data_IF_740593896284
#
_entry.id   IF_740593896284
#
_cell.length_a   1.000
_cell.length_b   1.000
_cell.length_c   1.000
_cell.angle_alpha   90.00
_cell.angle_beta   90.00
_cell.angle_gamma   90.00
#
_symmetry.space_group_name_H-M   'P 1'
#
loop_
_entity.id
_entity.type
_entity.pdbx_description
1 polymer ?
#
# COMPACT_ATOMS: atom_id res chain seq x y z
N UNK A 1 -11.03 5.75 16.24
CA UNK A 1 -10.31 5.76 15.56
C UNK A 1 -9.54 4.15 15.41
N UNK A 2 -9.11 4.13 13.66
CA UNK A 2 -8.66 2.79 13.97
C UNK A 2 -7.13 2.86 14.13
N UNK A 3 -6.44 1.55 14.50
CA UNK A 3 -5.00 1.46 14.62
C UNK A 3 -4.85 0.52 13.67
N UNK A 4 -3.59 0.36 12.98
CA UNK A 4 -2.79 -0.08 12.41
C UNK A 4 -2.48 -1.10 12.93
N UNK A 5 -2.60 -2.10 12.51
CA UNK A 5 -1.95 -3.66 13.54
C UNK A 5 -0.63 -4.03 12.35
N UNK A 6 0.44 -4.11 13.03
CA UNK A 6 2.05 -4.82 12.39
C UNK A 6 0.93 -6.37 11.21
N UNK A 7 1.58 -5.95 10.15
CA UNK A 7 1.70 -6.87 9.11
C UNK A 7 3.27 -6.94 8.45
N UNK A 8 3.75 -8.01 8.09
CA UNK A 8 4.65 -8.51 7.22
C UNK A 8 4.86 -8.63 5.89
N UNK A 9 4.33 -8.41 5.17
CA UNK A 9 4.30 -8.59 3.81
C UNK A 9 5.55 -8.44 2.92
N UNK A 10 5.49 -9.79 2.50
CA UNK A 10 6.50 -10.47 1.86
C UNK A 10 6.18 -10.20 0.02
N UNK A 11 7.23 -9.91 -0.71
CA UNK A 11 7.22 -9.29 -1.85
C UNK A 11 8.07 -9.54 -2.87
N UNK A 12 8.42 -9.89 -4.01
CA UNK A 12 9.44 -10.51 -4.93
C UNK A 12 9.93 -9.13 -5.00
N UNK A 13 11.41 -9.54 -5.07
CA UNK A 13 12.16 -8.32 -4.41
C UNK A 13 11.75 -6.97 -6.15
N UNK A 14 11.78 -7.31 -7.32
CA UNK A 14 11.28 -6.94 -8.50
C UNK A 14 10.40 -5.75 -8.15
N UNK A 15 9.15 -6.37 -7.61
CA UNK A 15 7.90 -5.79 -7.57
C UNK A 15 8.38 -4.72 -6.29
N UNK A 16 8.77 -5.14 -5.26
CA UNK A 16 9.76 -4.12 -4.18
C UNK A 16 9.91 -2.83 -4.72
N UNK A 17 11.08 -3.31 -5.79
CA UNK A 17 12.05 -2.45 -6.10
C UNK A 17 10.82 -1.03 -7.13
N UNK A 18 10.02 -1.84 -7.48
CA UNK A 18 9.23 -0.56 -8.82
C UNK A 18 8.24 -0.21 -7.84
N UNK A 19 7.83 -1.09 -6.17
CA UNK A 19 6.68 0.08 -5.99
C UNK A 19 7.70 1.20 -5.02
N UNK A 20 8.96 0.95 -4.51
CA UNK A 20 9.98 1.73 -3.95
C UNK A 20 10.04 3.28 -4.96
N UNK A 21 10.16 2.48 -6.18
CA UNK A 21 10.56 3.57 -6.88
C UNK A 21 9.02 4.71 -7.04
N UNK A 22 8.14 4.23 -6.96
CA UNK A 22 6.39 5.08 -7.67
C UNK A 22 6.71 5.28 -6.31
N UNK A 23 6.95 4.88 -4.46
CA UNK A 23 6.60 5.81 -3.90
C UNK A 23 7.63 6.99 -4.02
N UNK A 24 8.78 7.06 -4.22
CA UNK A 24 9.96 8.27 -4.40
C UNK A 24 9.25 8.52 -5.56
N UNK A 25 8.40 9.06 -6.52
CA UNK A 25 7.85 9.71 -7.47
C UNK A 25 6.69 10.42 -7.32
N UNK A 26 5.89 9.59 -6.11
CA UNK A 26 5.14 10.54 -5.86
C UNK A 26 5.11 10.86 -3.93
N UNK A 27 6.46 11.15 -3.43
CA UNK A 27 6.49 11.44 -2.65
C UNK A 27 6.15 11.18 -1.38
N UNK A 28 6.09 9.53 -1.13
CA UNK A 28 5.39 8.90 -0.50
C UNK A 28 6.58 7.90 0.39
N UNK A 29 7.04 7.13 1.20
CA UNK A 29 7.59 5.75 2.25
C UNK A 29 6.84 5.03 1.63
N UNK A 30 7.38 4.08 1.43
CA UNK A 30 7.18 2.52 0.82
C UNK A 30 5.81 2.02 0.98
N UNK A 31 5.84 2.06 2.73
CA UNK A 31 5.28 1.72 3.63
C UNK A 31 3.22 2.31 2.98
N UNK A 32 3.69 3.35 2.78
CA UNK A 32 2.29 4.49 2.55
C UNK A 32 2.10 4.24 1.30
N UNK A 33 2.98 4.00 0.18
CA UNK A 33 2.38 3.46 -1.31
C UNK A 33 1.97 2.46 -0.81
N UNK A 34 2.47 1.31 -0.39
CA UNK A 34 1.61 -0.21 -0.28
C UNK A 34 0.59 0.05 0.26
N UNK A 35 0.30 0.77 1.84
CA UNK A 35 -0.66 1.66 2.36
C UNK A 35 -1.95 1.98 1.08
N UNK A 36 -1.31 2.55 0.56
CA UNK A 36 -2.48 3.35 -0.98
C UNK A 36 -2.75 2.78 -1.94
N UNK A 37 -2.11 1.78 -2.23
CA UNK A 37 -2.32 1.00 -2.83
C UNK A 37 -3.68 -0.19 -2.64
N UNK A 38 -3.25 -1.06 -1.45
CA UNK A 38 -3.91 -1.70 -1.44
C UNK A 38 -5.54 -1.42 -0.39
N UNK A 39 -5.37 0.11 -0.20
CA UNK A 39 -6.84 0.63 -0.51
C UNK A 39 -7.40 1.25 -1.37
N UNK A 40 -6.83 1.42 -2.77
CA UNK A 40 -7.20 1.87 -3.95
C UNK A 40 -7.86 0.55 -4.32
N UNK A 41 -7.04 -0.79 -4.12
CA UNK A 41 -7.49 -2.04 -4.49
C UNK A 41 -8.73 -2.43 -4.25
N UNK A 42 -8.77 -2.18 -3.13
CA UNK A 42 -9.78 -2.33 -2.12
C UNK A 42 -11.46 -1.91 -2.44
N UNK A 43 -11.17 -0.44 -2.79
CA UNK A 43 -12.00 0.53 -2.91
C UNK A 43 -12.18 0.12 -4.31
N UNK A 44 -11.56 -0.08 -5.58
CA UNK A 44 -12.41 -0.76 -7.09
C UNK A 44 -12.73 -1.77 -6.64
N UNK A 45 -12.69 -2.81 -5.87
CA UNK A 45 -13.15 -3.91 -5.74
C UNK A 45 -14.72 -4.01 -5.00
N UNK A 46 -15.02 -3.15 -4.10
CA UNK A 46 -16.24 -2.44 -3.81
C UNK A 46 -16.17 -3.55 -2.06
N UNK A 47 -14.71 -3.49 -1.90
CA UNK A 47 -14.59 -4.83 -0.55
C UNK A 47 -14.67 -3.68 0.94
N UNK A 48 -14.06 -2.55 0.81
CA UNK A 48 -13.76 -1.19 1.99
C UNK A 48 -14.96 -1.22 2.31
N UNK A 49 -14.67 -0.99 4.04
CA UNK A 49 -15.92 -0.66 4.63
C UNK A 49 -15.83 0.52 5.09
N UNK A 50 -15.41 1.86 4.10
CA UNK A 50 -15.05 2.63 4.47
C UNK A 50 -16.16 3.78 4.87
N UNK A 51 -16.05 4.66 6.13
CA UNK A 51 -17.27 5.07 6.32
C UNK A 51 -17.60 6.19 5.92
#
# INVERSE_FOLDING_TARGET
MAQKKPFALRLDPEVLKAVEKWAADEFRSTNGQLEWIIFKALKEAGKTKQK
#
